data_IF_030748402306
#
_entry.id   IF_030748402306
#
_cell.length_a   1.000
_cell.length_b   1.000
_cell.length_c   1.000
_cell.angle_alpha   90.00
_cell.angle_beta   90.00
_cell.angle_gamma   90.00
#
_symmetry.space_group_name_H-M   'P 1'
#
loop_
_entity.id
_entity.type
_entity.pdbx_description
1 polymer ?
#
# COMPACT_ATOMS: atom_id res chain seq x y z
N UNK A 1 10.25 -10.31 8.55
CA UNK A 1 9.05 -11.13 9.05
C UNK A 1 7.56 -10.36 8.24
N UNK A 2 7.09 -10.80 7.04
CA UNK A 2 6.50 -10.37 6.57
C UNK A 2 4.37 -11.09 7.07
N UNK A 3 4.56 -10.62 8.22
CA UNK A 3 3.14 -11.27 9.21
C UNK A 3 2.14 -10.60 8.06
N UNK A 4 1.86 -9.86 7.84
CA UNK A 4 0.49 -9.17 7.34
C UNK A 4 0.47 -8.90 5.96
N UNK A 5 1.64 -9.39 4.94
CA UNK A 5 1.31 -10.00 3.70
C UNK A 5 0.80 -11.25 4.01
N UNK A 6 1.58 -12.17 4.94
CA UNK A 6 1.25 -13.64 4.52
C UNK A 6 -0.23 -13.72 5.14
N UNK A 7 -0.68 -12.82 5.94
CA UNK A 7 -1.83 -12.95 6.18
C UNK A 7 -3.05 -12.79 5.24
N UNK A 8 -2.72 -11.63 4.15
CA UNK A 8 -3.06 -10.86 3.37
C UNK A 8 -3.46 -11.70 2.33
N UNK A 9 -2.61 -12.46 1.86
CA UNK A 9 -2.92 -13.81 0.55
C UNK A 9 -3.42 -14.86 1.45
N UNK A 10 -3.52 -15.15 2.26
CA UNK A 10 -4.11 -16.30 3.57
C UNK A 10 -6.23 -15.86 3.44
N UNK A 11 -5.62 -14.80 3.14
CA UNK A 11 -7.22 -14.24 3.27
C UNK A 11 -7.69 -13.78 2.06
N UNK A 12 -6.92 -13.83 0.89
CA UNK A 12 -7.74 -13.54 -0.77
C UNK A 12 -7.98 -12.52 -0.72
N UNK A 13 -7.69 -11.20 0.15
CA UNK A 13 -8.00 -9.99 0.18
C UNK A 13 -7.76 -8.59 0.92
N UNK A 14 -7.25 -7.92 0.75
CA UNK A 14 -7.17 -6.55 1.27
C UNK A 14 -8.29 -5.92 2.28
N UNK A 15 -8.40 -5.54 3.45
CA UNK A 15 -9.33 -5.56 4.80
C UNK A 15 -8.77 -4.41 4.99
N UNK A 16 -9.67 -3.39 5.32
CA UNK A 16 -9.93 -2.27 5.81
C UNK A 16 -9.65 -2.75 7.57
N UNK A 17 -9.26 -1.23 8.26
CA UNK A 17 -8.83 -1.41 9.70
C UNK A 17 -10.09 -1.81 10.45
N UNK A 18 -11.58 -1.13 9.97
CA UNK A 18 -12.22 -1.85 10.49
C UNK A 18 -13.02 -3.31 10.19
N UNK A 19 -13.05 -3.74 9.30
CA UNK A 19 -12.91 -5.04 8.75
C UNK A 19 -12.21 -6.14 9.42
N UNK A 20 -10.94 -5.63 9.78
CA UNK A 20 -9.91 -6.35 10.77
C UNK A 20 -10.57 -6.93 12.31
N UNK A 21 -11.31 -5.34 13.04
CA UNK A 21 -11.44 -5.09 14.24
C UNK A 21 -12.70 -6.09 14.57
N UNK A 22 -13.64 -6.36 13.97
CA UNK A 22 -14.83 -6.93 13.24
C UNK A 22 -14.50 -8.19 13.24
N UNK A 23 -13.39 -8.61 12.70
CA UNK A 23 -12.49 -10.02 13.07
C UNK A 23 -12.09 -10.45 13.83
N UNK A 24 -11.77 -9.25 15.10
CA UNK A 24 -10.95 -9.42 16.10
C UNK A 24 -9.58 -9.66 16.04
N UNK A 25 -8.93 -8.98 14.95
CA UNK A 25 -7.86 -8.19 14.80
C UNK A 25 -7.35 -6.89 15.19
N UNK A 26 -6.88 -7.14 16.02
CA UNK A 26 -6.97 -5.70 16.48
C UNK A 26 -5.35 -5.34 15.61
N UNK A 27 -5.73 -3.65 15.00
CA UNK A 27 -4.24 -2.95 14.31
C UNK A 27 -4.23 -1.90 14.65
N UNK A 28 -3.52 -1.35 15.09
CA UNK A 28 -3.09 0.03 15.64
C UNK A 28 -3.07 1.10 14.67
N UNK A 29 -4.35 1.84 14.41
CA UNK A 29 -3.68 2.90 12.87
C UNK A 29 -2.86 3.93 13.30
N UNK A 30 -1.58 3.57 12.88
CA UNK A 30 -0.41 4.01 13.25
C UNK A 30 -0.47 5.72 12.38
N UNK A 31 -0.28 6.86 12.66
CA UNK A 31 -0.44 7.94 11.66
C UNK A 31 -2.27 8.39 11.51
N UNK A 32 -3.16 8.08 12.38
CA UNK A 32 -4.56 8.56 12.00
C UNK A 32 -4.89 9.39 13.51
N UNK A 33 -4.63 8.75 14.43
CA UNK A 33 -4.53 9.69 15.79
C UNK A 33 -4.34 10.90 15.99
N UNK A 34 -2.75 10.65 15.54
CA UNK A 34 -1.85 11.80 15.49
C UNK A 34 -2.41 13.05 14.79
N UNK A 35 -2.58 12.50 13.93
CA UNK A 35 -2.99 13.62 12.29
C UNK A 35 -4.92 13.91 12.57
N UNK A 36 -5.40 13.29 13.67
CA UNK A 36 -7.31 13.88 13.53
C UNK A 36 -7.86 13.44 12.75
N UNK A 37 -7.27 12.16 11.90
CA UNK A 37 -8.09 11.69 10.72
C UNK A 37 -9.49 11.57 10.72
N UNK A 38 -10.41 11.66 9.78
CA UNK A 38 -11.63 11.20 10.10
C UNK A 38 -11.99 9.79 10.26
N UNK A 39 -12.85 9.67 11.36
CA UNK A 39 -13.04 7.87 11.73
C UNK A 39 -13.51 7.17 10.63
N UNK A 40 -14.68 7.24 10.00
CA UNK A 40 -14.81 6.71 8.34
C UNK A 40 -13.55 5.84 7.93
N UNK A 41 -12.54 6.73 7.95
CA UNK A 41 -11.32 6.76 6.93
C UNK A 41 -11.31 5.31 7.41
N UNK A 42 -11.13 4.57 8.73
CA UNK A 42 -10.94 3.28 9.20
C UNK A 42 -11.43 2.39 8.08
N UNK A 43 -12.66 2.22 7.34
CA UNK A 43 -13.87 1.61 7.23
C UNK A 43 -13.08 1.30 5.67
N UNK A 44 -12.18 2.09 5.55
CA UNK A 44 -11.77 1.95 4.10
C UNK A 44 -10.28 1.26 3.65
N UNK A 45 -10.04 0.52 2.43
CA UNK A 45 -9.31 0.59 2.10
C UNK A 45 -8.30 1.64 1.28
N UNK A 46 -7.08 2.50 1.19
CA UNK A 46 -6.45 3.45 0.61
C UNK A 46 -5.75 2.77 0.07
N UNK A 47 -5.82 3.76 -1.19
CA UNK A 47 -4.83 3.81 -2.05
C UNK A 47 -3.77 4.97 -2.62
N UNK A 48 -2.30 4.46 -3.05
CA UNK A 48 -1.85 5.86 -3.40
C UNK A 48 -1.70 5.81 -4.65
N UNK A 49 -1.70 6.97 -5.17
CA UNK A 49 -1.22 6.86 -6.92
C UNK A 49 0.34 6.27 -7.40
N UNK A 50 0.32 5.91 -8.66
CA UNK A 50 2.16 5.86 -9.05
C UNK A 50 2.31 6.90 -9.06
N UNK A 51 2.12 8.13 -9.28
CA UNK A 51 2.73 9.59 -9.48
C UNK A 51 2.67 9.90 -7.99
N UNK A 52 3.64 11.04 -8.31
CA UNK A 52 3.25 12.04 -7.12
C UNK A 52 3.68 11.63 -5.63
N UNK A 53 2.66 11.90 -4.63
CA UNK A 53 3.03 11.60 -3.57
C UNK A 53 2.85 9.91 -3.04
N UNK A 54 3.81 8.81 -4.16
CA UNK A 54 3.83 7.64 -4.05
C UNK A 54 4.18 6.85 -3.19
N UNK A 55 5.25 7.49 -2.41
CA UNK A 55 6.26 6.73 -1.38
C UNK A 55 4.86 7.14 -0.18
N UNK A 56 3.72 7.79 -0.18
CA UNK A 56 2.72 7.75 1.25
C UNK A 56 2.49 6.29 1.62
N UNK A 57 1.95 4.82 0.90
CA UNK A 57 2.01 4.02 1.39
C UNK A 57 3.39 3.19 1.82
N UNK A 58 4.74 3.59 1.67
CA UNK A 58 5.77 3.13 1.74
C UNK A 58 6.26 3.80 3.48
N UNK A 59 5.46 4.68 3.72
CA UNK A 59 5.58 5.84 4.60
C UNK A 59 4.99 5.27 5.62
N UNK A 60 3.74 4.87 5.26
CA UNK A 60 2.82 3.98 6.46
C UNK A 60 2.94 2.55 6.64
N UNK A 61 3.37 1.72 5.76
CA UNK A 61 4.58 0.97 6.23
C UNK A 61 5.99 1.24 7.46
N UNK A 62 6.56 2.08 7.02
CA UNK A 62 7.53 2.85 7.82
C UNK A 62 6.63 2.88 9.29
N UNK A 63 6.10 3.66 8.83
CA UNK A 63 5.38 3.98 10.09
C UNK A 63 5.05 2.81 11.32
N UNK A 64 4.07 2.16 10.49
CA UNK A 64 4.15 0.77 11.50
C UNK A 64 4.90 -0.28 11.75
N UNK A 65 6.31 -0.18 11.17
CA UNK A 65 7.17 -0.44 11.64
C UNK A 65 8.06 0.12 12.73
N UNK A 66 7.94 1.18 12.83
CA UNK A 66 8.56 1.79 13.52
C UNK A 66 7.78 2.38 15.33
N UNK A 67 6.21 1.80 15.02
CA UNK A 67 5.09 1.72 15.84
C UNK A 67 4.99 3.32 16.14
N UNK A 68 5.38 4.13 15.06
CA UNK A 68 5.08 5.48 15.65
C UNK A 68 4.98 6.66 14.28
N UNK A 69 3.82 7.64 14.19
CA UNK A 69 4.26 7.98 12.88
C UNK A 69 5.27 8.35 12.33
N UNK A 70 5.88 8.35 10.84
CA UNK A 70 6.92 8.81 10.40
C UNK A 70 6.92 9.33 9.38
N UNK A 71 6.76 10.65 9.15
CA UNK A 71 6.80 11.59 7.74
C UNK A 71 7.58 11.87 6.54
N UNK A 72 9.29 11.30 7.19
CA UNK A 72 9.88 11.30 6.04
C UNK A 72 10.15 10.31 5.25
N UNK A 73 9.74 10.98 3.71
CA UNK A 73 10.34 9.73 2.89
C UNK A 73 11.25 9.01 2.56
N UNK A 74 12.68 9.84 3.27
CA UNK A 74 13.73 9.37 2.69
C UNK A 74 14.51 8.74 4.70
N UNK A 75 13.92 8.25 5.50
CA UNK A 75 13.83 7.60 6.47
C UNK A 75 14.35 6.16 6.04
N UNK A 76 15.47 5.65 6.66
CA UNK A 76 15.86 4.60 6.23
C UNK A 76 14.38 3.59 6.99
N UNK A 77 14.70 2.60 6.23
CA UNK A 77 13.44 1.43 6.58
C UNK A 77 13.99 0.15 5.78
N UNK A 78 12.86 -0.97 5.93
CA UNK A 78 13.26 -1.87 5.60
C UNK A 78 11.93 -2.49 4.41
N UNK A 79 12.22 -2.33 3.04
CA UNK A 79 10.91 -2.63 2.49
C UNK A 79 10.10 -4.05 2.95
N UNK A 80 8.42 -3.49 2.14
CA UNK A 80 7.31 -4.75 3.07
C UNK A 80 7.12 -4.86 1.39
N UNK A 81 6.27 -5.61 1.46
CA UNK A 81 5.46 -5.76 0.16
C UNK A 81 4.70 -4.69 -0.24
N UNK A 82 4.90 -4.14 -1.73
CA UNK A 82 4.26 -3.06 -2.38
C UNK A 82 3.56 -4.12 -3.33
N UNK A 83 1.90 -3.56 -3.47
CA UNK A 83 0.91 -4.29 -4.06
C UNK A 83 0.80 -3.20 -5.00
N UNK A 84 0.03 -3.77 -6.20
CA UNK A 84 0.07 -3.00 -7.58
C UNK A 84 -1.28 -3.35 -7.91
N UNK A 85 -2.83 -2.71 -7.91
CA UNK A 85 -3.31 -2.85 -8.71
C UNK A 85 -4.90 -2.28 -9.51
N UNK A 86 -5.61 -3.08 -10.11
CA UNK A 86 -5.98 -2.37 -11.46
C UNK A 86 -7.25 -1.82 -11.09
N UNK A 87 -6.39 -0.19 -10.99
CA UNK A 87 -7.63 1.14 -10.43
C UNK A 87 -8.73 1.47 -11.50
N UNK A 88 -8.46 0.74 -13.03
CA UNK A 88 -9.80 0.98 -14.13
C UNK A 88 -10.60 -0.04 -13.48
N UNK A 89 -10.40 -1.53 -13.45
CA UNK A 89 -11.34 -2.21 -13.48
C UNK A 89 -12.26 -2.01 -11.65
N UNK A 90 -11.85 -1.45 -10.84
CA UNK A 90 -12.09 -1.40 -9.30
C UNK A 90 -13.00 -0.11 -9.90
N UNK A 91 -12.91 0.59 -10.52
CA UNK A 91 -13.65 1.54 -11.09
C UNK A 91 -15.01 1.46 -11.70
N UNK A 92 -14.45 0.59 -12.82
CA UNK A 92 -15.44 0.06 -13.69
C UNK A 92 -16.57 -1.00 -13.01
N UNK A 93 -15.93 -1.58 -12.08
CA UNK A 93 -16.31 -2.50 -11.14
C UNK A 93 -17.19 -1.67 -10.46
N UNK A 94 -17.56 -0.54 -9.88
CA UNK A 94 -18.13 0.49 -8.99
C UNK A 94 -17.94 0.35 -7.74
N UNK A 95 -16.55 0.05 -7.28
CA UNK A 95 -15.76 -0.29 -6.07
C UNK A 95 -15.74 1.32 -5.44
N UNK A 96 -15.10 1.98 -6.33
CA UNK A 96 -14.12 3.24 -5.94
C UNK A 96 -15.44 4.02 -5.18
N UNK A 97 -14.66 4.14 -4.00
CA UNK A 97 -15.37 5.99 -3.36
C UNK A 97 -14.90 7.21 -3.31
N UNK A 98 -15.77 8.06 -3.87
CA UNK A 98 -14.67 9.40 -3.69
C UNK A 98 -15.37 10.34 -2.85
N UNK A 99 -14.50 11.42 -2.64
CA UNK A 99 -14.83 11.89 -1.52
C UNK A 99 -13.68 13.54 -1.65
N UNK A 100 -13.37 13.38 -2.62
CA UNK A 100 -12.32 14.85 -3.32
C UNK A 100 -11.09 15.27 -2.99
N UNK A 101 -10.79 14.20 -1.68
CA UNK A 101 -8.91 14.06 -1.51
C UNK A 101 -8.70 12.79 -1.52
N UNK A 102 -9.15 11.49 -1.80
CA UNK A 102 -8.54 10.47 -1.90
C UNK A 102 -8.39 10.13 -2.95
N UNK A 103 -7.13 9.80 -4.29
CA UNK A 103 -7.45 9.02 -5.26
C UNK A 103 -8.12 8.03 -5.31
N UNK A 104 -8.33 6.96 -4.74
CA UNK A 104 -8.79 5.68 -4.50
C UNK A 104 -8.94 5.12 -3.35
N UNK A 105 -10.33 4.96 -2.72
CA UNK A 105 -10.77 3.84 -1.65
C UNK A 105 -11.63 2.97 -1.77
N UNK A 106 -11.66 1.95 -0.89
CA UNK A 106 -12.58 0.78 -1.56
C UNK A 106 -13.16 0.80 0.12
N UNK A 107 -14.61 0.80 0.01
CA UNK A 107 -15.10 0.29 1.38
C UNK A 107 -14.73 -1.70 2.10
N UNK A 108 -14.81 -1.62 3.19
CA UNK A 108 -14.83 -2.82 3.91
C UNK A 108 -13.40 -3.77 3.56
N UNK A 109 -13.19 -4.00 2.34
CA UNK A 109 -12.26 -5.09 1.60
C UNK A 109 -12.34 -4.94 -0.03
N UNK A 110 -11.13 -5.33 -0.23
CA UNK A 110 -10.62 -5.76 -1.85
C UNK A 110 -10.38 -7.04 -2.12
N UNK A 111 -10.74 -7.96 -3.16
CA UNK A 111 -10.84 -9.49 -3.47
C UNK A 111 -8.92 -9.07 -4.48
N UNK A 112 -7.98 -10.13 -4.47
CA UNK A 112 -6.73 -10.07 -4.39
C UNK A 112 -6.81 -10.62 -6.29
N UNK A 113 -7.96 -11.84 -5.96
CA UNK A 113 -7.65 -12.36 -7.49
C UNK A 113 -8.72 -11.66 -8.38
N UNK A 114 -9.45 -10.58 -8.25
CA UNK A 114 -9.79 -9.76 -9.25
C UNK A 114 -9.13 -8.46 -9.61
N UNK A 115 -8.51 -7.80 -8.83
CA UNK A 115 -7.46 -6.85 -8.65
C UNK A 115 -6.11 -6.64 -8.62
N UNK A 116 -5.55 -7.71 -8.38
CA UNK A 116 -3.77 -7.35 -7.74
C UNK A 116 -3.43 -7.81 -9.26
N UNK A 117 -2.62 -6.91 -9.58
CA UNK A 117 -1.81 -7.05 -11.25
C UNK A 117 -0.30 -7.50 -10.59
N UNK A 118 0.46 -7.33 -9.23
CA UNK A 118 1.51 -7.29 -9.03
C UNK A 118 1.80 -6.99 -8.05
N UNK A 119 2.84 -7.72 -7.20
CA UNK A 119 3.51 -7.41 -5.94
C UNK A 119 5.04 -7.50 -6.13
N UNK A 120 5.27 -6.66 -5.41
CA UNK A 120 6.88 -6.54 -5.78
C UNK A 120 7.64 -6.52 -4.49
N UNK A 121 9.05 -7.16 -3.64
CA UNK A 121 9.30 -6.83 -2.80
C UNK A 121 11.00 -6.24 -2.99
N UNK A 122 11.62 -6.41 -1.76
CA UNK A 122 13.13 -5.86 -2.06
C UNK A 122 13.71 -6.72 -2.88
N UNK A 123 13.51 -7.69 -3.03
CA UNK A 123 14.30 -8.90 -3.85
C UNK A 123 13.98 -8.86 -5.17
N UNK A 124 12.91 -7.94 -5.42
CA UNK A 124 12.34 -8.26 -6.91
C UNK A 124 13.48 -7.04 -7.22
N UNK A 125 14.04 -6.05 -6.74
CA UNK A 125 14.66 -4.69 -7.16
C UNK A 125 15.29 -4.33 -6.47
N UNK A 126 16.81 -4.26 -7.14
CA UNK A 126 18.13 -3.56 -6.81
C UNK A 126 18.21 -2.28 -6.21
N UNK A 127 18.79 -2.06 -5.15
CA UNK A 127 18.95 -0.83 -4.11
C UNK A 127 19.81 -0.53 -5.55
N UNK A 128 19.68 1.14 -5.76
CA UNK A 128 19.91 2.07 -6.78
C UNK A 128 21.38 1.99 -6.36
N UNK A 129 22.63 2.47 -7.41
CA UNK A 129 23.84 2.64 -7.01
C UNK A 129 23.91 3.57 -6.27
N UNK A 130 24.82 4.03 -5.09
CA UNK A 130 25.03 5.46 -4.90
C UNK A 130 23.87 5.45 -3.34
N UNK A 131 23.25 4.49 -3.22
CA UNK A 131 22.50 4.29 -2.44
C UNK A 131 22.76 3.12 -1.27
N UNK A 132 22.63 3.20 -0.24
CA UNK A 132 23.16 2.79 1.68
C UNK A 132 22.55 1.38 1.64
N UNK A 133 21.21 2.49 1.76
CA UNK A 133 19.70 1.90 2.39
C UNK A 133 18.72 2.25 1.96
N UNK A 134 17.25 1.02 1.39
CA UNK A 134 16.27 1.71 0.74
C UNK A 134 15.80 2.68 2.19
N UNK A 135 14.90 3.52 1.42
CA UNK A 135 14.20 4.63 2.01
C UNK A 135 12.77 4.41 1.05
N UNK A 136 11.54 4.91 1.89
CA UNK A 136 10.24 5.21 1.21
C UNK A 136 10.14 5.77 -0.39
N UNK A 137 10.76 7.01 -0.58
CA UNK A 137 10.85 7.34 -2.13
C UNK A 137 11.84 5.89 -2.65
N UNK A 138 13.08 5.71 -2.39
CA UNK A 138 13.98 5.03 -3.10
C UNK A 138 13.03 3.44 -3.42
N UNK A 139 12.38 2.76 -2.61
CA UNK A 139 11.74 1.73 -2.91
C UNK A 139 10.68 2.04 -3.80
N UNK A 140 10.05 3.10 -3.59
CA UNK A 140 8.82 3.34 -4.20
C UNK A 140 9.14 3.43 -5.97
N UNK A 141 10.45 4.20 -6.38
CA UNK A 141 10.82 4.14 -7.74
C UNK A 141 11.01 3.36 -8.22
N UNK A 142 12.02 2.67 -7.65
CA UNK A 142 12.26 0.78 -7.99
C UNK A 142 11.84 0.12 -8.27
N UNK A 143 10.46 0.03 -7.22
CA UNK A 143 9.65 -0.71 -7.82
C UNK A 143 8.36 -0.76 -8.73
N UNK A 144 8.38 0.91 -8.97
CA UNK A 144 7.46 1.57 -10.37
C UNK A 144 8.14 1.02 -11.34
N UNK A 145 9.36 1.92 -11.33
CA UNK A 145 9.84 0.99 -12.44
C UNK A 145 10.00 -0.56 -13.03
N UNK A 146 10.07 -1.30 -12.06
CA UNK A 146 9.78 -2.61 -12.20
C UNK A 146 8.77 -2.94 -12.57
N UNK A 147 7.31 -2.58 -11.99
CA UNK A 147 5.66 -2.83 -12.16
C UNK A 147 6.15 -2.30 -13.82
N UNK A 148 6.39 -1.38 -14.22
CA UNK A 148 6.07 -0.50 -15.39
C UNK A 148 6.83 -1.13 -16.50
N UNK A 149 8.09 -1.93 -16.30
CA UNK A 149 8.76 -2.84 -17.25
C UNK A 149 7.58 -4.35 -17.38
N UNK A 150 6.98 -5.19 -16.09
CA UNK A 150 5.96 -6.04 -16.39
C UNK A 150 5.02 -5.59 -17.01
N UNK A 151 4.39 -4.41 -16.75
CA UNK A 151 3.45 -4.30 -17.52
C UNK A 151 3.49 -4.26 -19.12
N UNK A 152 4.73 -3.54 -19.59
CA UNK A 152 5.23 -3.46 -20.90
C UNK A 152 5.42 -4.56 -21.95
N UNK A 153 6.06 -5.78 -20.33
CA UNK A 153 6.40 -7.37 -21.16
C UNK A 153 4.72 -7.80 -21.34
N UNK A 154 3.81 -7.89 -20.78
CA UNK A 154 2.07 -7.77 -20.87
C UNK A 154 1.65 -7.20 -21.93
N UNK A 155 1.68 -6.56 -22.89
CA UNK A 155 1.37 -5.77 -23.83
C UNK A 155 0.22 -5.18 -23.42
N UNK A 156 0.40 -4.44 -22.15
CA UNK A 156 -0.69 -3.69 -21.71
C UNK A 156 0.04 -2.07 -21.57
#
# INVERSE_FOLDING_TARGET
MLIYYEQIIKDGCLKSAARLRREGIERKAIGFVPLGEPKDYLEYVMFAPLDGWGSGSEMAVNSHLRGQACFDPDAPYIPQARMYFDARKIIEDGLAVRDGVHFLKVYDMLSLSDYLLLTVFEKNVKLPEGKEYWTPTVFTEAANKYFFEYMRGKGR
#
